data_IF_423493191737
#
_entry.id   IF_423493191737
#
_cell.length_a   1.000
_cell.length_b   1.000
_cell.length_c   1.000
_cell.angle_alpha   90.00
_cell.angle_beta   90.00
_cell.angle_gamma   90.00
#
_symmetry.space_group_name_H-M   'P 1'
#
loop_
_entity.id
_entity.type
_entity.pdbx_description
1 polymer ?
#
# COMPACT_ATOMS: atom_id res chain seq x y z
N UNK A 1 13.58 6.66 -9.21
CA UNK A 1 12.33 6.23 -8.35
C UNK A 1 12.08 5.28 -8.65
N UNK A 2 12.21 4.14 -7.44
CA UNK A 2 12.43 2.65 -7.61
C UNK A 2 10.39 2.50 -7.63
N UNK A 3 10.35 1.75 -8.55
CA UNK A 3 8.77 1.64 -8.83
C UNK A 3 8.67 0.14 -8.08
N UNK A 4 8.80 -0.86 -7.40
CA UNK A 4 8.77 -1.38 -6.19
C UNK A 4 10.05 -1.53 -5.27
N UNK A 5 10.15 -1.72 -4.13
CA UNK A 5 10.55 -2.25 -3.07
C UNK A 5 10.71 -3.36 -2.29
N UNK A 6 11.03 -3.93 -2.33
CA UNK A 6 12.06 -5.60 -1.27
C UNK A 6 12.52 -4.83 -0.02
N UNK A 7 12.07 -5.15 1.32
CA UNK A 7 12.92 -4.89 2.00
C UNK A 7 12.98 -5.77 3.77
N UNK A 8 13.39 -5.45 4.56
CA UNK A 8 13.54 -5.36 5.98
C UNK A 8 13.38 -4.40 6.92
N UNK A 9 12.61 -4.37 8.17
CA UNK A 9 12.94 -3.08 9.39
C UNK A 9 12.43 -1.52 8.46
N UNK A 10 10.91 -1.39 8.58
CA UNK A 10 10.34 -0.17 8.48
C UNK A 10 10.94 1.09 9.41
N UNK A 11 12.22 1.86 9.27
CA UNK A 11 12.20 2.71 10.26
C UNK A 11 12.86 4.16 9.83
N UNK A 12 11.63 4.93 9.89
CA UNK A 12 12.15 6.64 9.10
C UNK A 12 12.98 7.64 10.07
N UNK A 13 12.93 6.92 11.59
CA UNK A 13 13.67 7.77 12.23
C UNK A 13 15.02 7.17 12.53
N UNK A 14 16.15 8.16 12.51
CA UNK A 14 17.29 7.45 12.61
C UNK A 14 17.42 7.71 14.15
N UNK A 15 17.14 7.24 14.72
CA UNK A 15 17.64 7.36 16.37
C UNK A 15 16.51 6.63 17.38
N UNK A 16 15.97 5.23 16.64
CA UNK A 16 15.11 4.21 17.45
C UNK A 16 15.83 3.10 17.59
N UNK A 17 15.92 2.46 18.71
CA UNK A 17 16.48 1.10 18.69
C UNK A 17 15.89 -0.04 18.28
N UNK A 18 14.47 0.04 18.42
CA UNK A 18 13.17 -0.48 17.82
C UNK A 18 13.04 -0.56 16.24
N UNK A 19 13.32 -1.53 15.63
CA UNK A 19 12.76 -2.06 14.53
C UNK A 19 11.79 -2.99 14.17
N UNK A 20 11.02 -2.51 12.92
CA UNK A 20 9.61 -3.60 13.05
C UNK A 20 10.38 -4.97 12.44
N UNK A 21 10.05 -6.16 13.02
CA UNK A 21 10.38 -7.40 12.40
C UNK A 21 9.32 -8.19 11.68
N UNK A 22 9.51 -7.35 10.51
CA UNK A 22 8.79 -7.43 9.36
C UNK A 22 9.42 -7.42 8.31
N UNK A 23 9.46 -8.38 7.15
CA UNK A 23 9.45 -7.75 5.64
C UNK A 23 8.49 -6.96 4.85
N UNK A 24 8.78 -6.34 4.30
CA UNK A 24 7.61 -6.03 3.53
C UNK A 24 8.30 -5.88 1.88
N UNK A 25 6.99 -5.55 0.63
CA UNK A 25 7.39 -5.60 -0.74
C UNK A 25 6.18 -4.10 -0.96
N UNK A 26 7.09 -2.97 -1.55
CA UNK A 26 6.15 -1.97 -1.16
C UNK A 26 6.14 -1.77 -3.07
N UNK A 27 4.43 -1.68 -3.48
CA UNK A 27 4.42 -1.65 -5.00
C UNK A 27 3.83 -0.14 -5.12
N UNK A 28 4.12 0.73 -5.93
CA UNK A 28 3.86 1.76 -7.02
C UNK A 28 2.58 1.53 -8.22
N UNK A 29 1.71 1.98 -7.45
CA UNK A 29 0.40 1.90 -8.69
C UNK A 29 0.33 3.19 -9.18
N UNK A 30 1.34 3.95 -9.80
CA UNK A 30 0.76 5.33 -10.30
C UNK A 30 1.10 5.40 -11.99
N UNK A 31 0.26 5.94 -12.48
CA UNK A 31 0.53 6.72 -13.80
C UNK A 31 1.23 5.85 -15.32
N UNK A 32 1.71 5.17 -15.19
CA UNK A 32 2.16 4.52 -16.56
C UNK A 32 1.65 2.34 -16.76
N UNK A 33 1.22 1.92 -15.56
CA UNK A 33 0.32 0.81 -15.76
C UNK A 33 1.62 -0.17 -15.67
N UNK A 34 3.04 0.13 -15.06
CA UNK A 34 4.52 -0.58 -15.23
C UNK A 34 4.00 -2.00 -14.50
N UNK A 35 3.10 -2.82 -14.39
CA UNK A 35 2.50 -3.94 -13.95
C UNK A 35 4.17 -4.74 -14.56
N UNK A 36 4.43 -4.60 -15.31
CA UNK A 36 5.85 -5.59 -15.69
C UNK A 36 7.01 -5.35 -15.19
N UNK A 37 6.85 -4.03 -14.31
CA UNK A 37 7.85 -4.16 -13.28
C UNK A 37 8.03 -4.88 -11.51
N UNK A 38 6.51 -5.16 -11.67
CA UNK A 38 6.12 -6.02 -10.15
C UNK A 38 6.88 -7.53 -10.65
N UNK A 39 7.17 -8.12 -9.49
CA UNK A 39 7.57 -9.27 -9.30
C UNK A 39 6.53 -10.35 -10.15
N UNK A 40 6.98 -11.39 -10.96
CA UNK A 40 6.72 -12.32 -11.77
C UNK A 40 5.89 -13.63 -11.23
N UNK A 41 6.64 -13.76 -9.97
CA UNK A 41 6.54 -15.15 -9.29
C UNK A 41 5.74 -14.86 -8.02
N UNK A 42 4.84 -15.33 -7.51
CA UNK A 42 4.51 -16.41 -8.60
C UNK A 42 3.82 -15.92 -9.47
N UNK A 43 3.33 -16.47 -10.57
CA UNK A 43 3.15 -16.46 -11.64
C UNK A 43 1.78 -15.72 -11.62
N UNK A 44 0.87 -15.58 -10.92
CA UNK A 44 -0.80 -15.25 -10.95
C UNK A 44 -0.26 -13.80 -10.23
N UNK A 45 0.51 -13.32 -9.88
CA UNK A 45 1.25 -12.59 -8.96
C UNK A 45 0.29 -10.83 -9.56
N UNK A 46 0.92 -10.57 -10.69
CA UNK A 46 1.15 -9.37 -11.54
C UNK A 46 -0.32 -9.28 -11.56
N UNK A 47 -1.43 -10.50 -12.16
CA UNK A 47 -2.74 -10.78 -12.61
C UNK A 47 -3.45 -10.14 -10.78
N UNK A 48 -3.49 -10.76 -10.12
CA UNK A 48 -3.76 -10.95 -8.89
C UNK A 48 -4.03 -9.51 -8.43
N UNK A 49 -2.75 -8.86 -8.28
CA UNK A 49 -2.34 -7.61 -7.57
C UNK A 49 -3.03 -6.54 -8.43
N UNK A 50 -3.05 -6.66 -9.71
CA UNK A 50 -3.90 -5.62 -10.50
C UNK A 50 -4.86 -5.91 -10.05
N UNK A 51 -6.08 -6.84 -10.30
CA UNK A 51 -7.13 -6.83 -9.67
C UNK A 51 -7.82 -6.51 -8.54
N UNK A 52 -6.41 -6.78 -7.60
CA UNK A 52 -6.89 -6.09 -6.26
C UNK A 52 -6.71 -4.62 -6.04
N UNK A 53 -6.19 -4.24 -6.28
CA UNK A 53 -5.94 -2.57 -6.41
C UNK A 53 -6.67 -1.76 -7.95
N UNK A 54 -7.24 -2.59 -8.83
CA UNK A 54 -8.24 -1.68 -9.45
C UNK A 54 -9.48 -1.67 -8.59
N UNK A 55 -9.99 -2.73 -7.55
CA UNK A 55 -11.10 -3.49 -6.39
C UNK A 55 -11.27 -1.89 -5.30
N UNK A 56 -9.89 -2.37 -4.70
CA UNK A 56 -9.38 -0.89 -3.80
C UNK A 56 -9.98 0.26 -4.39
N UNK A 57 -9.24 0.94 -5.18
CA UNK A 57 -9.35 1.67 -5.88
C UNK A 57 -10.30 2.06 -6.18
N UNK A 58 -11.60 1.98 -6.93
CA UNK A 58 -13.19 1.69 -6.87
C UNK A 58 -13.73 1.81 -5.58
N UNK A 59 -13.19 0.87 -4.17
CA UNK A 59 -13.90 1.23 -3.35
C UNK A 59 -13.50 2.45 -2.54
N UNK A 60 -12.39 2.98 -2.87
CA UNK A 60 -11.36 4.44 -2.12
C UNK A 60 -12.54 5.17 -2.75
N UNK A 61 -12.56 5.46 -4.17
CA UNK A 61 -13.47 6.64 -4.39
C UNK A 61 -14.98 6.44 -4.43
N UNK A 62 -15.47 5.47 -3.66
CA UNK A 62 -16.62 4.95 -3.31
C UNK A 62 -16.68 5.39 -1.90
N UNK A 63 -15.84 5.55 -1.29
CA UNK A 63 -15.51 5.74 0.11
C UNK A 63 -15.34 7.10 0.39
N UNK A 64 -14.70 7.75 -0.60
CA UNK A 64 -14.61 9.68 -0.48
C UNK A 64 -15.80 10.39 -0.52
N UNK A 65 -16.33 9.48 -1.84
CA UNK A 65 -17.50 10.16 -2.52
C UNK A 65 -18.70 10.39 -1.17
N UNK A 66 -18.86 8.69 -0.06
CA UNK A 66 -19.38 8.72 0.60
C UNK A 66 -19.52 9.93 2.12
N UNK A 67 -18.19 10.02 2.23
CA UNK A 67 -17.27 10.71 2.86
C UNK A 67 -17.69 12.56 2.96
N UNK A 68 -17.66 12.79 0.97
CA UNK A 68 -18.01 14.26 0.76
C UNK A 68 -19.60 14.48 0.90
N UNK A 69 -20.08 14.07 0.99
CA UNK A 69 -21.91 13.41 1.12
C UNK A 69 -21.85 14.16 2.54
N UNK A 70 -21.25 13.24 3.43
CA UNK A 70 -21.65 13.35 4.80
C UNK A 70 -21.04 14.96 5.48
N UNK A 71 -20.30 15.45 4.61
CA UNK A 71 -19.59 16.68 5.17
C UNK A 71 -20.55 17.66 4.47
N UNK A 72 -21.72 16.93 3.76
CA UNK A 72 -22.38 18.16 3.37
C UNK A 72 -21.49 19.28 1.81
N UNK A 73 -20.75 18.33 1.29
CA UNK A 73 -20.01 18.84 0.20
C UNK A 73 -20.52 18.70 -0.89
N UNK A 74 -21.20 19.55 -1.97
CA UNK A 74 -22.40 19.93 -2.85
C UNK A 74 -21.55 19.02 -4.26
N UNK A 75 -20.44 19.11 -4.39
CA UNK A 75 -19.81 17.84 -5.34
C UNK A 75 -19.84 16.24 -4.64
N UNK A 76 -19.88 15.82 -5.56
CA UNK A 76 -19.47 14.44 -5.35
C UNK A 76 -18.06 14.41 -5.63
N UNK A 77 -17.19 13.57 -4.90
CA UNK A 77 -15.57 13.39 -5.10
C UNK A 77 -15.09 13.45 -6.10
N UNK A 78 -14.21 14.21 -6.32
CA UNK A 78 -13.54 14.50 -7.72
C UNK A 78 -12.47 13.21 -7.99
N UNK A 79 -12.20 12.75 -8.22
CA UNK A 79 -11.51 11.25 -8.79
C UNK A 79 -9.54 11.49 -8.98
N UNK A 80 -9.71 12.79 -9.49
CA UNK A 80 -8.56 13.04 -9.30
C UNK A 80 -7.42 13.77 -8.19
N UNK A 81 -8.73 14.04 -7.18
CA UNK A 81 -8.27 14.29 -6.04
C UNK A 81 -7.77 13.44 -5.39
N UNK A 82 -7.79 11.81 -5.52
CA UNK A 82 -6.92 10.85 -4.54
C UNK A 82 -5.88 10.79 -4.96
N UNK A 83 -4.87 11.75 -5.74
CA UNK A 83 -3.85 11.40 -5.70
C UNK A 83 -3.69 10.51 -7.32
N UNK A 84 -2.67 10.94 -8.00
CA UNK A 84 -1.91 10.17 -9.29
C UNK A 84 -1.22 9.02 -8.83
N UNK A 85 -1.25 8.33 -7.44
CA UNK A 85 -0.24 7.75 -7.04
C UNK A 85 -0.78 6.50 -5.81
N UNK A 86 -0.48 5.13 -6.07
CA UNK A 86 -1.56 4.54 -4.79
C UNK A 86 -0.24 3.71 -4.64
N UNK A 87 0.16 3.28 -3.56
CA UNK A 87 1.05 2.79 -2.72
C UNK A 87 0.33 1.73 -1.99
N UNK A 88 0.93 0.35 -2.85
CA UNK A 88 0.38 -1.09 -1.97
C UNK A 88 1.67 -1.15 -1.15
N UNK A 89 1.34 -1.76 -0.06
CA UNK A 89 2.55 -2.44 0.88
C UNK A 89 1.91 -3.80 1.60
N UNK A 90 2.21 -4.69 1.11
CA UNK A 90 2.29 -5.85 1.37
C UNK A 90 3.26 -6.16 2.97
N UNK A 91 2.91 -6.26 3.97
CA UNK A 91 4.10 -6.74 5.23
C UNK A 91 3.84 -8.36 5.51
N UNK A 92 5.50 -8.87 5.59
CA UNK A 92 5.64 -10.12 6.40
C UNK A 92 5.70 -9.86 7.67
N UNK A 93 4.76 -10.15 8.71
CA UNK A 93 5.76 -10.53 10.17
C UNK A 93 6.30 -11.65 10.27
N UNK A 94 7.37 -12.07 10.96
CA UNK A 94 7.53 -13.27 11.24
C UNK A 94 7.07 -13.55 12.53
N UNK A 95 7.37 -15.04 13.48
CA UNK A 95 6.72 -15.44 14.18
C UNK A 95 7.36 -14.57 15.31
N UNK A 96 6.73 -13.76 16.30
CA UNK A 96 7.67 -13.56 16.96
C UNK A 96 7.80 -14.83 18.41
N UNK A 97 8.87 -15.06 18.71
CA UNK A 97 9.60 -16.57 19.68
C UNK A 97 9.96 -15.24 20.69
N UNK A 98 9.49 -14.01 21.60
CA UNK A 98 10.15 -14.32 23.42
C UNK A 98 8.71 -13.21 23.68
N UNK A 99 8.36 -13.39 24.72
CA UNK A 99 7.42 -12.92 25.38
C UNK A 99 7.76 -11.52 26.44
N UNK A 100 9.71 -10.78 26.35
CA UNK A 100 10.16 -10.31 27.11
C UNK A 100 10.65 -9.27 26.71
N UNK A 101 10.34 -8.40 25.67
CA UNK A 101 10.67 -7.14 25.34
C UNK A 101 9.27 -5.87 25.75
N UNK A 102 8.99 -6.11 27.01
CA UNK A 102 8.08 -5.07 27.53
C UNK A 102 8.98 -4.76 29.01
N UNK A 103 9.61 -4.03 29.07
CA UNK A 103 10.59 -3.15 30.40
C UNK A 103 10.57 -1.56 30.03
#
# INVERSE_FOLDING_TARGET
MALHRYGSGFNDMKDVTAIDLKYFLRLDYSLAREVDLWPELPSCFREVMKEYHDQVSAFGHCLLDNISKGLGLDNSYDPNVMGEKIICIMNYYLPYHTPELVN
#
